data_IF_316047057572
#
_entry.id   IF_316047057572
#
_cell.length_a   1.000
_cell.length_b   1.000
_cell.length_c   1.000
_cell.angle_alpha   90.00
_cell.angle_beta   90.00
_cell.angle_gamma   90.00
#
_symmetry.space_group_name_H-M   'P 1'
#
loop_
_entity.id
_entity.type
_entity.pdbx_description
1 polymer ?
#
# COMPACT_ATOMS: atom_id res chain seq x y z
N UNK A 1 -39.28 -18.44 -22.44
CA UNK A 1 -40.40 -17.84 -22.13
C UNK A 1 -40.04 -17.53 -20.70
N UNK A 2 -41.39 -16.94 -19.84
CA UNK A 2 -41.30 -16.13 -18.72
C UNK A 2 -42.36 -17.25 -17.55
N UNK A 3 -41.92 -17.84 -16.89
CA UNK A 3 -42.18 -18.77 -16.11
C UNK A 3 -42.34 -17.87 -14.40
N UNK A 4 -42.68 -18.87 -13.39
CA UNK A 4 -42.63 -18.04 -12.05
C UNK A 4 -41.32 -18.72 -11.93
N UNK A 5 -40.79 -19.50 -11.78
CA UNK A 5 -38.94 -19.98 -11.26
C UNK A 5 -38.11 -19.02 -11.99
N UNK A 6 -38.17 -17.74 -12.99
CA UNK A 6 -37.24 -17.27 -13.65
C UNK A 6 -37.35 -15.64 -12.30
N UNK A 7 -38.57 -15.38 -10.99
CA UNK A 7 -38.74 -14.55 -11.29
C UNK A 7 -38.20 -14.42 -9.54
N UNK A 8 -37.21 -13.03 -9.18
CA UNK A 8 -36.92 -12.84 -8.09
C UNK A 8 -37.85 -12.40 -7.09
N UNK A 9 -37.37 -12.91 -5.80
CA UNK A 9 -38.46 -12.01 -4.43
C UNK A 9 -37.65 -11.09 -3.68
N UNK A 10 -38.28 -9.79 -3.05
CA UNK A 10 -37.64 -9.15 -2.13
C UNK A 10 -38.45 -8.03 -1.62
N UNK A 11 -38.01 -8.08 -0.49
CA UNK A 11 -39.04 -8.01 0.74
C UNK A 11 -39.48 -6.06 0.66
N UNK A 12 -38.76 -5.26 0.22
CA UNK A 12 -39.66 -3.69 -0.55
C UNK A 12 -39.29 -3.51 -1.97
N UNK A 13 -39.53 -2.90 -2.69
CA UNK A 13 -39.66 -2.90 -4.15
C UNK A 13 -39.66 -0.93 -4.46
N UNK A 14 -39.35 -0.10 -4.13
CA UNK A 14 -39.98 1.51 -3.96
C UNK A 14 -38.72 2.39 -5.02
N UNK A 15 -39.61 3.41 -5.73
CA UNK A 15 -38.70 4.36 -6.22
C UNK A 15 -38.45 5.67 -5.26
N UNK A 16 -37.29 5.42 -5.01
CA UNK A 16 -37.48 6.95 -4.27
C UNK A 16 -36.56 8.41 -4.93
N UNK A 17 -36.78 9.65 -5.16
CA UNK A 17 -36.03 10.29 -5.31
C UNK A 17 -34.68 10.81 -4.68
N UNK A 18 -33.89 10.62 -5.59
CA UNK A 18 -32.16 11.01 -4.23
C UNK A 18 -31.86 12.33 -4.59
N UNK A 19 -31.68 13.34 -4.35
CA UNK A 19 -31.28 14.73 -5.36
C UNK A 19 -32.68 14.66 -6.07
N UNK A 20 -32.10 15.26 -7.03
CA UNK A 20 -33.05 15.07 -8.57
C UNK A 20 -33.33 13.92 -9.46
N UNK A 21 -32.33 12.87 -9.30
CA UNK A 21 -32.80 11.57 -9.70
C UNK A 21 -34.07 10.68 -9.12
N UNK A 22 -34.37 9.71 -10.13
CA UNK A 22 -35.29 8.59 -9.39
C UNK A 22 -34.08 7.58 -9.50
N UNK A 23 -34.77 6.53 -8.30
CA UNK A 23 -33.93 5.25 -7.97
C UNK A 23 -34.72 4.32 -7.92
N UNK A 24 -34.66 3.14 -8.16
CA UNK A 24 -35.23 2.39 -7.91
C UNK A 24 -34.38 1.25 -6.78
N UNK A 25 -34.99 1.34 -5.71
CA UNK A 25 -34.16 0.73 -4.18
C UNK A 25 -35.45 -0.83 -4.00
N UNK A 26 -34.05 -2.14 -4.49
CA UNK A 26 -34.55 -3.13 -4.63
C UNK A 26 -34.21 -3.69 -2.71
N UNK A 27 -34.47 -4.01 -1.61
CA UNK A 27 -34.41 -4.42 -0.82
C UNK A 27 -34.69 -5.27 0.19
N UNK A 28 -34.46 -6.19 1.12
CA UNK A 28 -34.59 -7.57 2.21
C UNK A 28 -34.43 -8.81 0.97
N UNK A 29 -33.88 -8.63 -0.04
CA UNK A 29 -33.84 -9.68 -1.04
C UNK A 29 -33.51 -11.05 -0.31
N UNK A 30 -33.88 -12.11 -0.09
CA UNK A 30 -33.75 -13.97 0.41
C UNK A 30 -32.18 -14.31 0.00
N UNK A 31 -31.49 -14.43 0.98
CA UNK A 31 -30.00 -14.63 0.48
C UNK A 31 -29.34 -14.03 -0.69
N UNK A 32 -28.67 -12.51 -0.25
CA UNK A 32 -28.30 -11.60 -1.29
C UNK A 32 -26.87 -11.73 -1.81
N UNK A 33 -26.87 -12.51 -2.93
CA UNK A 33 -25.57 -12.56 -3.61
C UNK A 33 -24.37 -11.37 -4.13
N UNK A 34 -25.39 -10.05 -4.18
CA UNK A 34 -24.79 -8.81 -4.80
C UNK A 34 -25.55 -8.11 -3.36
N UNK A 35 -25.27 -7.07 -3.37
CA UNK A 35 -25.29 -5.68 -2.67
C UNK A 35 -24.79 -4.31 -3.05
N UNK A 36 -25.77 -3.61 -2.44
CA UNK A 36 -25.14 -1.98 -3.12
C UNK A 36 -25.21 -1.17 -1.45
N UNK A 37 -24.04 -0.53 -1.94
CA UNK A 37 -23.93 1.01 -0.96
C UNK A 37 -24.04 2.01 -1.71
N UNK A 38 -25.12 2.77 -1.38
CA UNK A 38 -24.99 4.14 -2.20
C UNK A 38 -24.69 5.39 -0.96
N UNK A 39 -23.26 5.70 -1.68
CA UNK A 39 -22.68 7.02 -0.79
C UNK A 39 -22.83 8.03 -1.97
N UNK A 40 -23.05 9.02 -1.14
CA UNK A 40 -23.55 10.44 -1.35
C UNK A 40 -22.72 11.75 -0.52
N UNK A 41 -22.44 12.80 -1.19
CA UNK A 41 -21.46 13.51 -0.46
C UNK A 41 -22.06 15.04 -1.31
N UNK A 42 -21.37 15.87 -0.71
CA UNK A 42 -21.86 17.39 -1.47
C UNK A 42 -20.71 17.67 -2.27
N UNK A 43 -19.33 16.99 -2.83
CA UNK A 43 -18.64 17.40 -3.68
C UNK A 43 -18.29 15.62 -4.68
N UNK A 44 -18.38 15.56 -5.92
CA UNK A 44 -17.52 14.75 -6.28
C UNK A 44 -16.40 13.76 -5.73
N UNK A 45 -15.27 14.33 -5.74
CA UNK A 45 -14.59 13.97 -4.81
C UNK A 45 -14.22 13.09 -3.78
N UNK A 46 -15.47 13.82 -2.69
CA UNK A 46 -15.62 13.20 -1.74
C UNK A 46 -16.46 11.89 -1.68
N UNK A 47 -17.09 12.01 -2.72
CA UNK A 47 -17.91 10.46 -2.73
C UNK A 47 -16.71 9.70 -3.56
N UNK A 48 -15.98 10.30 -4.25
CA UNK A 48 -14.90 9.22 -4.90
C UNK A 48 -13.81 8.63 -3.92
N UNK A 49 -13.23 9.48 -2.72
CA UNK A 49 -12.64 8.90 -1.96
C UNK A 49 -13.41 7.81 -0.52
N UNK A 50 -14.35 8.29 -0.98
CA UNK A 50 -15.60 7.43 -0.04
C UNK A 50 -15.54 6.22 -0.69
N UNK A 51 -15.76 5.91 -1.79
CA UNK A 51 -15.88 5.36 -2.27
C UNK A 51 -14.35 4.07 -2.11
N UNK A 52 -13.47 4.38 -2.56
CA UNK A 52 -12.44 3.73 -2.48
C UNK A 52 -12.12 3.65 -0.94
N UNK A 53 -12.56 4.31 -0.04
CA UNK A 53 -12.20 4.09 1.34
C UNK A 53 -13.13 2.71 1.77
N UNK A 54 -13.95 2.94 1.06
CA UNK A 54 -15.08 1.49 1.77
C UNK A 54 -14.39 0.20 1.01
N UNK A 55 -14.25 0.47 -0.28
CA UNK A 55 -13.18 -0.75 -1.19
C UNK A 55 -12.09 -1.06 -0.67
N UNK A 56 -11.09 -0.32 -0.09
CA UNK A 56 -10.01 -0.60 1.22
C UNK A 56 -10.59 -1.34 2.36
N UNK A 57 -11.10 -0.78 2.73
CA UNK A 57 -11.65 -1.39 4.34
C UNK A 57 -12.23 -3.10 3.84
N UNK A 58 -12.86 -3.03 3.17
CA UNK A 58 -13.87 -4.37 2.73
C UNK A 58 -12.49 -5.11 2.12
N UNK A 59 -11.94 -4.61 1.34
CA UNK A 59 -11.16 -5.43 0.72
C UNK A 59 -9.97 -6.04 1.94
N UNK A 60 -9.20 -5.21 3.26
CA UNK A 60 -8.97 -5.56 4.54
C UNK A 60 -9.50 -6.63 5.02
N UNK A 61 -11.02 -6.25 4.92
CA UNK A 61 -11.92 -7.97 5.84
C UNK A 61 -11.67 -9.09 5.16
N UNK A 62 -12.19 -8.83 3.54
CA UNK A 62 -11.88 -10.13 2.69
C UNK A 62 -10.69 -10.48 2.93
N UNK A 63 -9.58 -10.29 3.27
CA UNK A 63 -7.96 -11.08 3.13
C UNK A 63 -8.09 -11.56 4.71
N UNK A 64 -8.77 -11.07 6.07
CA UNK A 64 -9.01 -11.79 7.19
C UNK A 64 -9.67 -12.90 7.61
N UNK A 65 -10.92 -12.89 6.42
CA UNK A 65 -12.02 -13.71 5.73
C UNK A 65 -11.03 -14.98 5.00
N UNK A 66 -10.31 -14.86 4.74
CA UNK A 66 -9.42 -16.01 3.21
C UNK A 66 -8.03 -16.45 4.00
N UNK A 67 -7.75 -15.49 5.10
CA UNK A 67 -6.25 -16.00 5.82
C UNK A 67 -6.21 -15.31 7.17
N UNK A 68 -6.94 -15.83 7.96
CA UNK A 68 -7.21 -15.31 9.56
C UNK A 68 -6.36 -15.56 10.24
N UNK A 69 -5.46 -14.33 10.13
CA UNK A 69 -4.18 -13.97 10.98
C UNK A 69 -3.93 -12.30 10.97
N UNK A 70 -3.90 -11.94 11.93
CA UNK A 70 -3.63 -10.78 12.41
C UNK A 70 -2.46 -10.04 12.92
N UNK A 71 -1.32 -8.30 12.56
CA UNK A 71 -0.68 -8.07 13.40
C UNK A 71 -0.90 -6.81 14.34
N UNK A 72 -0.18 -6.25 15.18
CA UNK A 72 -0.40 -5.02 15.57
C UNK A 72 0.07 -4.40 14.37
N UNK A 73 -0.35 -3.52 14.36
CA UNK A 73 -0.18 -1.54 13.63
C UNK A 73 0.55 -0.72 14.06
N UNK A 74 0.40 -0.03 13.86
CA UNK A 74 1.33 1.28 14.22
C UNK A 74 2.67 1.63 13.75
N UNK A 75 3.22 0.48 13.09
CA UNK A 75 4.68 0.45 13.29
C UNK A 75 5.44 -0.78 13.86
N UNK A 76 4.08 -1.46 14.89
CA UNK A 76 4.88 -2.28 15.48
C UNK A 76 5.65 -3.45 15.13
N UNK A 77 4.80 -4.38 13.95
CA UNK A 77 5.27 -5.74 13.32
C UNK A 77 6.85 -5.04 12.66
N UNK A 78 6.50 -4.13 11.85
CA UNK A 78 8.20 -3.24 11.52
C UNK A 78 9.18 -3.73 12.14
N UNK A 79 8.56 -2.79 13.76
CA UNK A 79 9.59 -2.69 15.01
C UNK A 79 9.93 -4.26 15.26
N UNK A 80 9.48 -5.13 15.15
CA UNK A 80 9.47 -6.32 15.72
C UNK A 80 10.68 -6.78 15.08
N UNK A 81 10.32 -6.94 13.72
CA UNK A 81 10.81 -7.53 12.36
C UNK A 81 12.45 -6.85 12.46
N UNK A 82 12.58 -5.44 12.58
CA UNK A 82 13.80 -5.18 12.49
C UNK A 82 14.84 -5.35 13.62
N UNK A 83 13.80 -5.99 14.79
CA UNK A 83 14.98 -6.56 16.35
C UNK A 83 14.85 -7.39 16.25
N UNK A 84 14.88 -8.25 15.53
CA UNK A 84 14.97 -9.94 15.23
C UNK A 84 16.23 -10.10 14.25
N UNK A 85 16.03 -9.50 13.10
CA UNK A 85 16.81 -8.93 12.00
C UNK A 85 18.28 -9.07 12.54
N UNK A 86 18.05 -7.69 13.42
CA UNK A 86 19.51 -7.46 14.44
C UNK A 86 20.12 -8.43 15.01
N UNK A 87 18.75 -9.13 16.05
CA UNK A 87 19.68 -10.52 16.51
C UNK A 87 20.38 -11.60 15.97
N UNK A 88 19.58 -11.97 14.84
CA UNK A 88 19.95 -12.49 13.79
C UNK A 88 21.17 -12.34 12.78
N UNK A 89 21.56 -11.04 12.63
CA UNK A 89 23.12 -10.16 11.55
C UNK A 89 24.25 -11.07 12.31
N UNK A 90 24.33 -10.89 13.46
CA UNK A 90 25.38 -11.62 14.05
C UNK A 90 26.01 -12.90 13.89
N UNK A 91 24.54 -13.44 14.16
CA UNK A 91 25.16 -15.22 14.04
C UNK A 91 25.64 -15.80 12.40
N UNK A 92 25.12 -14.31 11.45
CA UNK A 92 25.64 -15.21 10.38
C UNK A 92 26.81 -14.36 9.93
N UNK A 93 27.20 -13.30 10.52
CA UNK A 93 28.56 -12.73 10.51
C UNK A 93 28.90 -11.70 8.83
N UNK A 94 30.40 -11.93 8.20
CA UNK A 94 30.64 -11.66 6.99
C UNK A 94 30.23 -10.04 6.82
N UNK A 95 29.53 -10.28 5.37
CA UNK A 95 29.83 -9.21 4.98
C UNK A 95 27.74 -9.08 4.87
N UNK A 96 27.38 -10.70 4.97
CA UNK A 96 26.30 -10.92 4.87
C UNK A 96 25.23 -9.87 6.34
N UNK A 97 25.96 -9.97 7.57
CA UNK A 97 25.66 -9.38 8.64
C UNK A 97 25.28 -8.01 8.42
N UNK A 98 25.93 -7.61 7.62
CA UNK A 98 26.04 -5.94 7.19
C UNK A 98 24.26 -5.65 5.96
N UNK A 99 24.42 -6.89 5.52
CA UNK A 99 23.16 -6.63 4.68
C UNK A 99 21.78 -6.90 5.42
N UNK A 100 21.84 -7.99 6.32
CA UNK A 100 20.95 -8.14 7.16
C UNK A 100 20.20 -6.56 8.16
N UNK A 101 21.57 -6.52 8.50
CA UNK A 101 21.46 -5.00 9.72
C UNK A 101 20.65 -3.79 8.42
N UNK A 102 21.58 -3.73 7.34
CA UNK A 102 20.78 -2.93 6.25
C UNK A 102 19.09 -2.93 6.00
N UNK A 103 19.00 -4.08 5.82
CA UNK A 103 17.54 -4.62 5.86
C UNK A 103 16.45 -4.08 6.68
N UNK A 104 17.17 -4.25 8.23
CA UNK A 104 16.45 -4.05 9.37
C UNK A 104 16.52 -2.60 9.56
N UNK A 105 17.57 -1.93 9.06
CA UNK A 105 16.77 -0.21 8.96
C UNK A 105 16.01 0.07 7.77
N UNK A 106 16.11 -0.65 7.15
CA UNK A 106 14.98 -0.23 5.84
C UNK A 106 13.53 -0.34 6.22
N UNK A 107 13.31 -1.71 7.00
CA UNK A 107 11.90 -1.99 7.40
C UNK A 107 11.63 -1.06 8.64
N UNK A 108 12.28 -0.79 9.29
CA UNK A 108 12.38 0.65 10.00
C UNK A 108 11.49 1.86 9.33
N UNK A 109 11.82 2.27 8.28
CA UNK A 109 11.54 3.25 7.70
C UNK A 109 9.83 3.78 7.23
N UNK A 110 9.39 2.95 7.71
CA UNK A 110 7.68 2.37 8.01
C UNK A 110 7.47 3.47 9.30
N UNK A 111 7.50 2.67 10.62
CA UNK A 111 7.37 3.12 11.68
C UNK A 111 7.81 5.27 11.91
N UNK A 112 9.59 5.17 11.42
CA UNK A 112 9.94 6.20 11.25
C UNK A 112 9.18 7.35 10.30
N UNK A 113 8.93 7.06 8.80
CA UNK A 113 7.65 8.02 8.41
C UNK A 113 6.82 8.07 8.60
N UNK A 114 6.00 7.65 9.54
CA UNK A 114 4.60 7.47 10.52
C UNK A 114 5.04 8.54 11.78
N UNK A 115 6.11 8.41 11.95
CA UNK A 115 6.36 9.36 13.35
C UNK A 115 6.38 10.79 12.50
N UNK A 116 7.33 10.81 11.04
CA UNK A 116 7.55 12.32 10.69
C UNK A 116 6.00 12.56 9.91
N UNK A 117 5.68 12.12 9.12
CA UNK A 117 3.70 12.24 9.10
C UNK A 117 2.90 13.04 9.83
N UNK A 118 3.30 12.56 11.58
CA UNK A 118 2.80 12.83 13.16
C UNK A 118 3.38 14.34 13.28
N UNK A 119 4.19 14.54 12.60
CA UNK A 119 4.49 15.97 13.75
C UNK A 119 5.31 15.23 14.59
N UNK A 120 5.69 13.61 14.80
CA UNK A 120 6.78 13.47 16.08
C UNK A 120 8.01 13.82 15.99
N UNK A 121 8.90 14.20 16.93
CA UNK A 121 10.35 13.91 16.63
C UNK A 121 10.54 12.22 16.59
N UNK A 122 11.07 12.07 14.95
CA UNK A 122 11.37 10.61 14.71
C UNK A 122 12.22 9.95 15.36
N UNK A 123 13.41 10.61 15.95
CA UNK A 123 14.92 9.71 16.62
C UNK A 123 14.34 9.60 17.90
N UNK A 124 13.41 10.39 18.69
CA UNK A 124 12.59 10.12 19.81
C UNK A 124 12.12 8.97 20.10
N UNK A 125 11.01 9.56 18.87
CA UNK A 125 9.98 7.85 19.23
C UNK A 125 10.50 6.56 18.55
N UNK A 126 11.57 6.79 17.86
CA UNK A 126 11.92 5.32 16.98
C UNK A 126 12.51 4.37 18.59
N UNK A 127 13.25 5.56 18.98
CA UNK A 127 14.61 4.85 20.45
C UNK A 127 12.97 4.87 21.20
N UNK A 128 12.38 5.34 21.84
CA UNK A 128 10.89 4.87 22.78
C UNK A 128 10.40 3.65 22.08
N UNK A 129 10.21 3.47 21.02
CA UNK A 129 9.53 2.10 20.52
C UNK A 129 10.40 1.08 20.48
N UNK A 130 11.85 0.80 20.01
CA UNK A 130 12.70 0.43 20.54
C UNK A 130 13.07 -0.57 21.95
N UNK A 131 12.68 0.34 22.44
CA UNK A 131 12.74 0.08 24.78
C UNK A 131 11.48 -0.22 24.38
N UNK A 132 10.61 -0.01 24.29
CA UNK A 132 9.80 -1.39 24.13
C UNK A 132 9.62 -2.54 23.57
N UNK A 133 10.47 -2.77 22.47
CA UNK A 133 10.39 -3.89 22.00
C UNK A 133 11.11 -4.85 22.61
N UNK A 134 12.44 -4.18 23.66
CA UNK A 134 12.82 -5.14 23.34
C UNK A 134 12.35 -5.73 25.46
N UNK A 135 11.18 -5.91 25.57
CA UNK A 135 10.09 -6.21 26.60
C UNK A 135 9.61 -7.57 25.88
N UNK A 136 9.15 -8.50 26.98
CA UNK A 136 8.82 -9.44 26.86
C UNK A 136 7.51 -9.59 26.10
N UNK A 137 6.57 -8.63 26.20
CA UNK A 137 5.27 -8.71 25.45
C UNK A 137 5.51 -6.76 24.59
N UNK A 138 6.84 -6.61 24.04
CA UNK A 138 6.92 -5.15 23.25
C UNK A 138 6.57 -5.72 21.74
N UNK A 139 6.70 -6.85 21.15
CA UNK A 139 5.92 -7.18 19.65
C UNK A 139 4.85 -5.99 19.46
N UNK A 140 3.83 -5.97 20.78
CA UNK A 140 2.51 -5.34 20.49
C UNK A 140 2.74 -3.79 20.45
N UNK A 141 3.71 -3.15 20.68
CA UNK A 141 3.73 -1.75 20.98
C UNK A 141 3.94 -1.12 19.60
N UNK A 142 3.61 -0.31 19.26
CA UNK A 142 3.40 0.87 18.24
C UNK A 142 3.27 2.06 18.46
N UNK A 143 3.16 2.76 17.11
CA UNK A 143 3.39 4.38 17.26
C UNK A 143 2.00 4.88 17.27
N UNK A 144 0.97 5.24 18.26
CA UNK A 144 -0.29 6.18 18.32
C UNK A 144 -0.18 7.54 18.11
N UNK A 145 -0.59 7.46 16.66
CA UNK A 145 -0.36 9.12 16.63
C UNK A 145 -1.42 9.38 17.11
N UNK A 146 -1.91 9.70 17.17
CA UNK A 146 -3.03 10.36 18.33
C UNK A 146 -2.81 10.78 19.48
N UNK A 147 -2.37 10.13 20.29
CA UNK A 147 -1.70 10.22 21.84
C UNK A 147 0.04 10.72 21.47
N UNK A 148 1.10 10.44 20.10
CA UNK A 148 1.47 10.86 20.28
C UNK A 148 2.70 10.31 20.97
N UNK A 149 2.87 9.02 21.21
CA UNK A 149 3.38 8.04 22.06
C UNK A 149 3.18 6.64 21.62
N UNK A 150 4.37 5.97 22.15
CA UNK A 150 4.27 4.43 21.89
C UNK A 150 3.19 3.87 22.88
N UNK A 151 2.28 3.06 22.53
CA UNK A 151 0.99 2.36 23.12
C UNK A 151 0.57 0.79 22.31
N UNK A 152 0.17 0.00 23.36
CA UNK A 152 -0.47 -0.63 23.09
C UNK A 152 -1.01 -1.09 22.05
N UNK A 153 -1.24 -1.47 20.90
CA UNK A 153 -1.97 -1.34 19.29
C UNK A 153 -2.81 -2.43 19.32
N UNK A 154 -2.81 -3.84 20.08
CA UNK A 154 -4.20 -4.51 20.38
C UNK A 154 -5.09 -4.10 21.65
N UNK A 155 -4.49 -3.67 22.50
CA UNK A 155 -5.80 -2.61 23.67
C UNK A 155 -6.15 -1.94 22.84
N UNK A 156 -5.64 -0.81 22.23
CA UNK A 156 -6.60 0.13 21.15
C UNK A 156 -7.49 -0.41 19.80
N UNK A 157 -7.22 -1.88 19.85
CA UNK A 157 -8.03 -2.10 18.53
C UNK A 157 -7.44 -1.96 17.02
N UNK A 158 -6.02 -1.15 17.00
CA UNK A 158 -5.11 -1.03 15.72
C UNK A 158 -4.65 -2.28 15.55
N UNK A 159 -5.23 -2.89 14.12
CA UNK A 159 -4.51 -4.58 14.04
C UNK A 159 -4.52 -4.66 12.67
N UNK A 160 -3.75 -5.13 11.48
CA UNK A 160 -3.71 -5.38 10.51
C UNK A 160 -3.88 -6.67 9.86
N UNK A 161 -4.18 -6.86 8.78
CA UNK A 161 -3.86 -8.19 8.15
C UNK A 161 -2.49 -8.87 8.21
N UNK A 162 -1.99 -10.27 8.55
CA UNK A 162 -1.08 -10.66 8.10
C UNK A 162 -0.25 -10.71 6.65
N UNK A 163 -1.43 -11.61 6.07
CA UNK A 163 -1.14 -11.31 4.69
C UNK A 163 -0.40 -10.01 3.75
N UNK A 164 -1.12 -8.70 4.15
CA UNK A 164 -0.53 -7.75 3.30
C UNK A 164 0.68 -7.22 3.81
N UNK A 165 1.25 -7.25 5.39
CA UNK A 165 2.47 -7.50 5.62
C UNK A 165 3.58 -8.22 5.11
N UNK A 166 3.25 -9.54 4.64
CA UNK A 166 3.73 -10.56 3.90
C UNK A 166 4.15 -10.44 2.52
N UNK A 167 2.72 -9.53 1.88
CA UNK A 167 3.08 -9.43 0.49
C UNK A 167 3.87 -7.58 0.17
N UNK A 168 3.80 -7.16 1.08
CA UNK A 168 4.73 -5.60 1.45
C UNK A 168 6.29 -5.96 1.11
N UNK A 169 6.60 -6.90 1.94
CA UNK A 169 7.50 -7.01 2.25
C UNK A 169 8.38 -8.13 1.18
N UNK A 170 7.54 -8.79 0.42
CA UNK A 170 8.23 -9.75 -0.77
C UNK A 170 8.40 -8.75 -1.84
N UNK A 171 7.41 -8.18 -1.87
CA UNK A 171 7.42 -7.43 -3.27
C UNK A 171 8.16 -6.02 -3.73
N UNK A 172 8.44 -5.88 -2.19
CA UNK A 172 9.80 -4.53 -1.56
C UNK A 172 10.74 -5.64 -1.95
N UNK A 173 11.33 -6.54 -1.83
CA UNK A 173 12.57 -7.30 -1.96
C UNK A 173 13.04 -7.94 -3.16
N UNK A 174 11.90 -8.12 -3.98
CA UNK A 174 12.00 -8.74 -5.38
C UNK A 174 12.25 -7.61 -6.46
N UNK A 175 11.62 -6.27 -5.90
CA UNK A 175 11.49 -4.97 -6.92
C UNK A 175 13.04 -4.56 -6.18
N UNK A 176 13.43 -4.58 -5.36
CA UNK A 176 15.21 -4.20 -4.93
C UNK A 176 15.96 -5.50 -5.56
N UNK A 177 15.73 -6.10 -5.27
CA UNK A 177 17.05 -7.45 -5.97
C UNK A 177 16.74 -7.18 -7.45
N UNK A 178 15.88 -6.69 -8.23
CA UNK A 178 15.44 -6.80 -9.24
C UNK A 178 16.30 -5.32 -10.02
N UNK A 179 16.86 -4.37 -9.14
CA UNK A 179 17.17 -2.73 -9.68
C UNK A 179 18.79 -3.48 -9.13
N UNK A 180 18.75 -3.87 -7.98
CA UNK A 180 20.54 -4.26 -7.72
C UNK A 180 20.79 -4.85 -8.32
N UNK A 181 20.49 -5.71 -10.05
CA UNK A 181 21.15 -7.06 -10.40
C UNK A 181 21.39 -6.15 -11.94
N UNK A 182 20.67 -4.96 -12.07
CA UNK A 182 21.36 -3.67 -13.44
C UNK A 182 22.40 -3.17 -12.99
N UNK A 183 23.35 -3.71 -13.96
CA UNK A 183 24.80 -3.11 -14.04
C UNK A 183 25.10 -2.02 -15.04
N UNK A 184 24.50 -1.96 -16.22
CA UNK A 184 24.22 -1.12 -17.19
C UNK A 184 22.75 -0.98 -17.86
N UNK A 185 22.59 0.32 -18.05
CA UNK A 185 21.24 0.80 -18.75
C UNK A 185 21.36 1.12 -20.05
N UNK A 186 21.34 0.01 -20.74
CA UNK A 186 21.67 0.75 -22.26
C UNK A 186 20.14 1.18 -23.20
N UNK A 187 20.00 2.88 -22.93
CA UNK A 187 19.12 3.23 -23.59
C UNK A 187 18.94 3.16 -24.48
N UNK A 188 17.72 2.42 -25.71
CA UNK A 188 18.00 2.40 -27.30
C UNK A 188 17.53 4.22 -27.55
N UNK A 189 18.34 4.76 -28.26
CA UNK A 189 17.85 6.24 -28.58
C UNK A 189 17.34 5.58 -30.17
N UNK A 190 16.28 6.40 -30.71
CA UNK A 190 15.66 6.02 -32.40
C UNK A 190 16.85 5.90 -33.07
N UNK A 191 16.61 4.50 -33.65
CA UNK A 191 17.38 4.38 -34.71
C UNK A 191 16.62 5.14 -35.83
N UNK A 192 17.43 6.03 -36.63
CA UNK A 192 17.48 6.49 -38.00
C UNK A 192 16.99 5.64 -38.61
N UNK A 193 15.38 5.52 -39.64
CA UNK A 193 15.14 4.65 -40.41
C UNK A 193 16.11 5.34 -41.54
N UNK A 194 17.16 4.42 -42.08
CA UNK A 194 18.03 4.85 -42.76
C UNK A 194 17.47 4.69 -44.45
N UNK A 195 17.00 6.26 -45.16
CA UNK A 195 16.17 6.32 -45.75
C UNK A 195 16.59 5.49 -46.86
N UNK A 196 15.92 4.72 -47.72
CA UNK A 196 16.12 4.41 -49.26
C UNK A 196 17.18 5.06 -50.07
N UNK A 197 18.02 4.82 -50.81
CA UNK A 197 19.19 5.29 -51.66
C UNK A 197 18.71 6.33 -52.53
N UNK A 198 19.29 7.81 -51.97
CA UNK A 198 19.40 8.36 -53.31
C UNK A 198 20.52 9.01 -53.39
N UNK A 199 20.90 9.54 -54.94
CA UNK A 199 22.43 9.77 -55.50
C UNK A 199 23.05 11.16 -54.93
N UNK A 200 24.28 11.24 -54.95
CA UNK A 200 25.33 12.34 -54.29
C UNK A 200 25.05 13.94 -54.73
N UNK A 201 25.33 14.53 -53.62
CA UNK A 201 26.10 15.68 -53.23
C UNK A 201 25.86 16.75 -54.06
N UNK A 202 25.32 17.92 -53.10
CA UNK A 202 25.16 19.27 -53.35
C UNK A 202 25.87 19.85 -51.85
N UNK A 203 27.01 20.81 -51.80
CA UNK A 203 27.19 21.78 -50.80
C UNK A 203 27.09 23.29 -50.91
N UNK A 204 27.46 23.96 -49.53
CA UNK A 204 27.01 24.21 -48.20
C UNK A 204 26.17 24.03 -47.16
N UNK A 205 25.70 24.66 -46.39
CA UNK A 205 26.81 25.78 -45.66
C UNK A 205 26.28 25.21 -44.13
N UNK A 206 26.45 26.64 -43.07
CA UNK A 206 26.10 26.28 -41.40
C UNK A 206 24.92 27.03 -40.86
N UNK A 207 24.53 26.40 -39.66
CA UNK A 207 24.45 27.31 -38.51
C UNK A 207 24.02 26.43 -37.40
N UNK A 208 23.70 27.32 -35.93
CA UNK A 208 23.82 26.47 -34.79
C UNK A 208 22.98 26.69 -33.71
N UNK A 209 23.36 26.06 -32.70
CA UNK A 209 22.81 26.06 -31.57
C UNK A 209 21.14 25.43 -31.03
N UNK A 210 20.78 25.62 -29.88
CA UNK A 210 21.79 25.15 -28.35
C UNK A 210 20.65 24.13 -27.64
N UNK A 211 21.13 23.79 -26.25
CA UNK A 211 20.29 23.39 -24.94
C UNK A 211 18.69 23.66 -24.95
N UNK A 212 18.16 22.49 -24.56
CA UNK A 212 18.43 22.06 -23.13
C UNK A 212 17.70 22.95 -22.11
N UNK A 213 16.49 23.26 -21.93
CA UNK A 213 15.90 23.15 -20.95
C UNK A 213 14.41 22.27 -20.84
#
# INVERSE_FOLDING_TARGET
>A
DLSSDVLGTAKLVEERKVADEKMVFVEGCPNPKAVSILIRGGLEKAVDEAERSIIDALSVVADVIEDPYIVPGGGASEAEVAKELRKYAPQVGGREQLAIEAFANAVEVIPRALAENSGLDPIDITAELRAYHEKEDGWKYGIDVFSGKVSDMLGLGIIEPLVVKLHAIKAATEVSALILRIDDIIAAGKLEEKGAEKGPKGEEEEEKSSEFD
#
